data_IF_333616947251
#
_entry.id   IF_333616947251
#
_cell.length_a   1.000
_cell.length_b   1.000
_cell.length_c   1.000
_cell.angle_alpha   90.00
_cell.angle_beta   90.00
_cell.angle_gamma   90.00
#
_symmetry.space_group_name_H-M   'P 1'
#
loop_
_entity.id
_entity.type
_entity.pdbx_description
1 polymer ?
#
# COMPACT_ATOMS: atom_id res chain seq x y z
N UNK A 1 18.97 15.96 -3.93
CA UNK A 1 17.97 16.27 -3.42
C UNK A 1 17.16 14.67 -3.33
N UNK A 2 16.90 14.12 -2.02
CA UNK A 2 16.77 12.22 -1.74
C UNK A 2 15.18 12.85 -1.68
N UNK A 3 14.21 11.78 -2.43
CA UNK A 3 12.86 11.60 -2.33
C UNK A 3 12.51 10.19 -2.04
N UNK A 4 11.49 10.69 -0.95
CA UNK A 4 11.00 8.90 -0.47
C UNK A 4 9.88 8.92 -0.78
N UNK A 5 9.59 7.77 -1.54
CA UNK A 5 8.32 7.28 -1.78
C UNK A 5 7.26 6.65 -0.99
N UNK A 6 6.22 6.19 -0.90
CA UNK A 6 5.43 5.91 0.44
C UNK A 6 4.28 4.81 -0.63
N UNK A 7 4.25 3.33 -0.95
CA UNK A 7 3.78 2.58 -1.27
C UNK A 7 3.45 1.44 -0.59
N UNK A 8 2.54 0.44 -1.41
CA UNK A 8 2.01 -0.46 -0.67
C UNK A 8 2.84 -1.79 -1.50
N UNK A 9 3.94 -1.92 -1.17
CA UNK A 9 5.11 -2.68 -2.20
C UNK A 9 5.95 -3.72 -1.46
N UNK A 10 6.47 -3.15 0.10
CA UNK A 10 7.16 -3.58 0.63
C UNK A 10 7.17 -5.56 1.12
N UNK A 11 7.97 -6.23 0.66
CA UNK A 11 7.33 -7.77 0.73
C UNK A 11 6.08 -8.33 0.04
N UNK A 12 5.47 -7.56 -0.87
CA UNK A 12 4.33 -7.66 -1.78
C UNK A 12 4.53 -8.69 -3.01
N UNK A 13 3.37 -9.37 -3.24
CA UNK A 13 3.41 -10.44 -3.76
C UNK A 13 2.42 -9.87 -5.31
N UNK A 14 2.03 -8.71 -4.97
CA UNK A 14 1.18 -8.05 -5.64
C UNK A 14 2.12 -7.20 -7.15
N UNK A 15 1.81 -7.96 -8.43
CA UNK A 15 2.50 -7.66 -9.14
C UNK A 15 2.43 -5.67 -9.87
N UNK A 16 1.10 -5.66 -10.01
CA UNK A 16 0.60 -4.16 -10.29
C UNK A 16 1.36 -3.34 -9.13
N UNK A 17 1.40 -3.28 -7.65
CA UNK A 17 1.95 -2.91 -6.80
C UNK A 17 3.51 -2.48 -7.01
N UNK A 18 4.16 -3.54 -7.31
CA UNK A 18 5.60 -3.40 -7.44
C UNK A 18 5.99 -2.56 -8.61
N UNK A 19 5.06 -2.86 -10.01
CA UNK A 19 5.66 -2.11 -11.07
C UNK A 19 5.37 -0.36 -10.39
N UNK A 20 3.77 -0.53 -10.23
CA UNK A 20 3.85 0.81 -9.65
C UNK A 20 5.08 1.73 -9.16
N UNK A 21 5.23 0.94 -8.13
CA UNK A 21 6.39 1.02 -7.11
C UNK A 21 7.81 1.54 -7.74
N UNK A 22 8.28 0.74 -8.70
CA UNK A 22 9.28 0.70 -9.67
C UNK A 22 8.75 2.16 -10.66
N UNK A 23 7.71 2.11 -11.27
CA UNK A 23 7.64 3.32 -12.21
C UNK A 23 7.33 4.76 -11.63
N UNK A 24 6.54 4.73 -10.10
CA UNK A 24 7.06 5.90 -9.39
C UNK A 24 8.16 6.46 -9.48
N UNK A 25 9.52 5.36 -8.64
CA UNK A 25 11.28 5.85 -8.82
C UNK A 25 11.48 6.65 -9.98
N UNK A 26 10.96 5.79 -11.24
CA UNK A 26 11.56 5.94 -12.16
C UNK A 26 11.35 7.45 -12.95
N UNK A 27 9.72 7.62 -12.85
CA UNK A 27 9.25 9.15 -12.92
C UNK A 27 10.16 10.07 -11.90
N UNK A 28 10.09 10.16 -11.24
CA UNK A 28 10.85 11.16 -10.28
C UNK A 28 12.47 11.02 -10.52
N UNK A 29 12.83 10.32 -11.03
CA UNK A 29 14.40 10.26 -11.32
C UNK A 29 14.73 10.68 -12.58
N UNK A 30 13.21 10.76 -13.61
CA UNK A 30 13.47 11.70 -14.86
C UNK A 30 13.58 13.24 -14.74
N UNK A 31 13.27 13.37 -13.82
CA UNK A 31 13.10 14.58 -13.27
C UNK A 31 14.69 15.45 -12.43
N UNK A 32 15.79 14.13 -12.66
CA UNK A 32 17.13 14.61 -11.81
C UNK A 32 17.31 14.28 -10.39
N UNK A 33 15.88 13.55 -9.83
CA UNK A 33 16.16 12.77 -8.11
C UNK A 33 16.75 12.04 -7.96
N UNK A 34 17.17 11.73 -6.98
CA UNK A 34 17.24 10.36 -6.56
C UNK A 34 16.19 9.97 -5.54
N UNK A 35 15.71 9.11 -6.00
CA UNK A 35 13.95 8.39 -5.40
C UNK A 35 14.55 6.83 -5.32
N UNK A 36 13.84 6.52 -3.70
CA UNK A 36 13.07 5.09 -3.20
C UNK A 36 12.30 4.85 -2.49
N UNK A 37 11.71 3.73 -2.57
CA UNK A 37 10.67 3.52 -1.91
C UNK A 37 11.06 3.31 -0.01
N UNK A 38 10.07 3.74 0.62
CA UNK A 38 10.38 3.26 2.49
C UNK A 38 10.09 1.73 2.54
N UNK A 39 10.74 0.98 3.37
CA UNK A 39 10.80 -0.01 3.97
C UNK A 39 9.83 -0.03 4.56
N UNK A 40 8.58 -0.68 4.88
CA UNK A 40 7.60 -1.02 6.23
C UNK A 40 6.99 -1.88 5.93
N UNK A 41 6.71 -2.91 7.03
CA UNK A 41 5.78 -3.64 6.91
C UNK A 41 4.41 -3.31 7.53
N UNK A 42 3.38 -3.18 5.95
CA UNK A 42 2.31 -2.80 6.14
C UNK A 42 1.20 -3.13 7.32
N UNK A 43 0.98 -2.32 8.09
CA UNK A 43 -0.27 -2.58 9.18
C UNK A 43 -1.70 -1.47 8.43
N UNK A 44 -2.58 -2.41 8.56
CA UNK A 44 -3.81 -1.64 8.14
C UNK A 44 -4.99 -1.67 9.29
N UNK A 45 -5.61 -0.64 8.93
CA UNK A 45 -6.55 -0.05 10.01
C UNK A 45 -8.16 -0.31 8.88
N UNK A 46 -9.07 -0.35 10.09
CA UNK A 46 -10.65 -0.28 9.33
C UNK A 46 -10.73 1.38 9.79
N UNK A 47 -10.50 2.73 9.08
CA UNK A 47 -11.57 3.63 9.38
C UNK A 47 -12.97 3.60 9.55
N UNK A 48 -13.74 3.62 10.45
CA UNK A 48 -15.39 3.85 10.82
C UNK A 48 -15.79 2.54 10.48
N UNK A 49 -16.17 1.68 11.08
CA UNK A 49 -16.63 0.70 10.64
C UNK A 49 -18.60 1.09 10.32
N UNK A 50 -18.56 1.19 8.98
CA UNK A 50 -19.95 1.11 8.45
C UNK A 50 -21.02 -0.09 8.59
N UNK A 51 -21.92 0.65 9.20
CA UNK A 51 -23.24 -0.14 9.63
C UNK A 51 -23.83 -0.87 8.76
N UNK A 52 -22.94 -1.88 8.29
CA UNK A 52 -23.99 -3.14 7.68
C UNK A 52 -24.87 -3.99 8.18
N UNK A 53 -25.83 -3.97 7.42
CA UNK A 53 -27.20 -4.28 8.19
C UNK A 53 -27.02 -5.73 8.08
N UNK A 54 -26.81 -6.03 9.52
CA UNK A 54 -26.38 -7.59 10.44
C UNK A 54 -27.16 -8.73 9.37
N UNK A 55 -27.88 -8.28 8.97
CA UNK A 55 -28.46 -9.72 7.71
C UNK A 55 -28.11 -9.78 6.42
N UNK A 56 -26.87 -8.98 5.79
CA UNK A 56 -26.47 -8.91 4.78
C UNK A 56 -24.95 -9.59 4.56
N UNK A 57 -24.27 -9.42 5.94
CA UNK A 57 -23.00 -10.07 6.32
C UNK A 57 -23.01 -11.54 6.56
N UNK A 58 -23.94 -12.10 7.43
CA UNK A 58 -23.93 -13.46 7.05
C UNK A 58 -23.77 -14.05 5.78
N UNK A 59 -24.67 -13.81 5.04
CA UNK A 59 -24.70 -14.62 3.33
C UNK A 59 -22.97 -13.87 2.58
N UNK A 60 -22.98 -12.99 2.96
CA UNK A 60 -21.99 -12.04 1.93
C UNK A 60 -20.66 -13.14 2.56
N UNK A 61 -20.35 -13.37 3.92
CA UNK A 61 -19.47 -14.13 4.73
C UNK A 61 -19.24 -15.38 3.87
N UNK A 62 -20.64 -16.36 4.05
CA UNK A 62 -20.69 -17.88 3.23
C UNK A 62 -20.36 -17.68 2.17
N UNK A 63 -20.84 -16.99 1.31
CA UNK A 63 -20.41 -16.83 -0.34
C UNK A 63 -18.90 -16.14 -0.22
N UNK A 64 -18.47 -15.67 0.49
CA UNK A 64 -16.31 -16.11 0.71
C UNK A 64 -16.24 -17.03 0.81
N UNK A 65 -16.95 -17.41 2.09
CA UNK A 65 -16.34 -18.91 2.40
C UNK A 65 -16.44 -19.91 1.63
N UNK A 66 -17.63 -20.15 0.67
CA UNK A 66 -17.76 -21.02 -0.49
C UNK A 66 -16.55 -20.62 -1.34
N UNK A 67 -16.19 -19.59 -1.65
CA UNK A 67 -15.47 -18.93 -2.81
C UNK A 67 -13.96 -19.49 -2.53
N UNK A 68 -13.79 -18.98 -1.00
CA UNK A 68 -12.51 -19.72 -0.66
C UNK A 68 -12.14 -21.51 -0.73
N UNK A 69 -13.27 -21.91 -0.56
CA UNK A 69 -13.15 -23.51 -0.28
C UNK A 69 -13.01 -23.88 -1.77
N UNK A 70 -14.12 -23.55 -2.62
CA UNK A 70 -14.05 -24.05 -3.92
C UNK A 70 -12.77 -23.08 -4.59
N UNK A 71 -12.04 -22.33 -4.60
CA UNK A 71 -10.91 -22.24 -5.24
C UNK A 71 -9.63 -22.85 -4.26
N UNK A 72 -9.71 -23.49 -3.00
CA UNK A 72 -9.00 -24.16 -1.91
C UNK A 72 -8.84 -25.29 -2.89
N UNK A 73 -10.39 -25.98 -3.27
CA UNK A 73 -10.54 -27.62 -3.80
C UNK A 73 -9.67 -27.24 -5.10
N UNK A 74 -10.11 -26.63 -5.76
CA UNK A 74 -9.89 -25.82 -7.51
C UNK A 74 -8.06 -26.13 -7.24
N UNK A 75 -8.05 -25.30 -6.72
CA UNK A 75 -5.78 -25.07 -6.57
C UNK A 75 -5.46 -26.61 -5.86
N UNK A 76 -6.09 -27.39 -5.33
CA UNK A 76 -5.60 -28.41 -4.72
C UNK A 76 -5.77 -29.48 -5.80
N UNK A 77 -6.88 -29.39 -6.90
CA UNK A 77 -6.72 -30.06 -8.12
C UNK A 77 -5.69 -30.20 -8.96
N UNK A 78 -5.25 -29.08 -9.11
CA UNK A 78 -4.56 -28.20 -10.52
C UNK A 78 -3.25 -28.77 -10.05
N UNK A 79 -2.90 -29.61 -9.17
CA UNK A 79 -1.66 -30.50 -8.98
C UNK A 79 -0.07 -29.82 -8.60
N UNK A 80 0.99 -30.67 -8.68
CA UNK A 80 2.09 -30.58 -8.26
C UNK A 80 2.81 -29.17 -9.52
N UNK A 81 2.25 -29.10 -10.63
CA UNK A 81 2.76 -28.21 -11.77
C UNK A 81 2.35 -26.61 -11.52
N UNK A 82 1.06 -26.99 -11.33
CA UNK A 82 0.60 -25.58 -10.50
C UNK A 82 1.02 -25.04 -9.45
N UNK A 83 1.73 -25.83 -8.11
CA UNK A 83 1.89 -24.94 -7.24
C UNK A 83 3.46 -24.42 -7.58
N UNK A 84 4.11 -25.10 -8.42
CA UNK A 84 5.23 -25.01 -8.99
C UNK A 84 5.49 -23.56 -9.71
N UNK A 85 4.40 -23.33 -10.97
CA UNK A 85 3.91 -22.22 -11.28
C UNK A 85 4.17 -21.14 -10.34
N UNK A 86 2.93 -21.23 -9.47
CA UNK A 86 2.52 -20.03 -8.85
C UNK A 86 4.05 -19.68 -7.97
N UNK A 87 4.42 -21.15 -7.18
CA UNK A 87 5.60 -20.33 -6.42
C UNK A 87 6.87 -20.01 -7.29
N UNK A 88 6.84 -20.12 -8.24
CA UNK A 88 8.10 -19.27 -9.69
C UNK A 88 7.67 -18.47 -9.68
N UNK A 89 5.99 -17.69 -9.93
CA UNK A 89 5.90 -16.46 -10.04
C UNK A 89 5.70 -15.84 -8.93
N UNK A 90 5.69 -16.23 -7.77
CA UNK A 90 5.60 -15.85 -6.29
C UNK A 90 7.03 -14.97 -5.94
N UNK A 91 8.25 -16.07 -7.02
CA UNK A 91 9.60 -15.77 -6.09
C UNK A 91 10.00 -14.38 -7.55
N UNK A 92 9.61 -14.39 -8.72
CA UNK A 92 9.93 -13.38 -9.92
C UNK A 92 9.45 -12.47 -8.69
N UNK A 93 8.09 -12.34 -8.76
CA UNK A 93 7.57 -11.01 -8.07
C UNK A 93 8.64 -10.51 -7.02
N UNK A 94 9.44 -11.29 -5.84
CA UNK A 94 9.86 -11.08 -4.80
C UNK A 94 11.28 -10.65 -5.85
N UNK A 95 11.47 -11.19 -6.11
CA UNK A 95 13.27 -10.85 -6.98
C UNK A 95 13.40 -9.31 -7.28
N UNK A 96 12.22 -9.44 -8.42
CA UNK A 96 11.67 -7.89 -8.65
C UNK A 96 11.73 -7.04 -7.76
N UNK A 97 11.04 -7.04 -7.00
CA UNK A 97 10.93 -6.04 -5.68
C UNK A 97 11.77 -5.77 -5.31
N UNK A 98 12.73 -6.60 -4.74
CA UNK A 98 14.25 -6.73 -3.99
C UNK A 98 15.33 -6.07 -4.68
N UNK A 99 15.23 -6.66 -5.97
CA UNK A 99 16.59 -6.51 -7.25
C UNK A 99 16.47 -5.10 -7.71
N UNK A 100 15.13 -4.71 -8.39
CA UNK A 100 15.02 -3.61 -9.20
C UNK A 100 14.11 -2.28 -8.83
N UNK A 101 13.49 -2.48 -7.89
CA UNK A 101 12.85 -1.21 -7.02
C UNK A 101 13.89 -0.87 -6.16
N UNK A 102 14.01 0.85 -6.72
CA UNK A 102 14.77 1.05 -5.52
C UNK A 102 13.82 1.52 -4.28
N UNK A 103 14.77 1.29 -2.73
CA UNK A 103 14.24 1.11 -1.80
C UNK A 103 15.43 1.64 -0.93
N UNK A 104 15.09 1.62 0.32
CA UNK A 104 15.87 2.65 1.69
C UNK A 104 16.13 0.85 2.32
N UNK A 105 17.57 1.63 2.76
CA UNK A 105 18.41 0.35 3.74
C UNK A 105 17.50 0.01 4.48
N UNK A 106 17.12 0.97 5.32
CA UNK A 106 16.85 0.32 6.63
C UNK A 106 14.88 0.33 6.39
N UNK A 107 14.23 -0.43 6.86
CA UNK A 107 13.14 -1.29 7.49
C UNK A 107 12.57 -0.19 8.79
N UNK A 108 11.54 0.56 8.54
CA UNK A 108 10.85 1.65 9.32
C UNK A 108 9.91 0.85 10.08
N UNK A 109 9.27 1.13 11.14
CA UNK A 109 8.06 0.80 11.34
C UNK A 109 7.07 2.22 12.00
N UNK A 110 5.94 2.06 12.16
CA UNK A 110 5.13 3.21 12.97
C UNK A 110 5.89 4.41 13.99
N UNK A 111 6.62 3.66 14.61
CA UNK A 111 7.49 4.03 15.97
C UNK A 111 8.43 5.35 15.43
N UNK A 112 9.06 4.56 14.22
CA UNK A 112 10.62 5.21 14.06
C UNK A 112 10.42 5.73 12.59
N UNK A 113 9.14 5.64 11.67
CA UNK A 113 8.77 6.31 10.69
C UNK A 113 9.45 7.80 10.75
N UNK A 114 8.89 8.20 11.90
CA UNK A 114 9.67 9.75 11.70
C UNK A 114 11.01 9.56 11.58
N UNK A 115 12.07 9.16 11.74
CA UNK A 115 13.62 8.91 11.73
C UNK A 115 14.08 8.97 10.25
N UNK A 116 13.22 8.42 9.27
CA UNK A 116 13.07 9.21 7.64
C UNK A 116 13.09 10.32 7.34
N UNK A 117 12.75 11.21 8.23
CA UNK A 117 12.84 12.91 7.64
C UNK A 117 14.51 13.53 7.97
N UNK A 118 14.80 12.38 8.89
CA UNK A 118 16.44 13.20 8.61
C UNK A 118 16.93 13.00 7.04
N UNK A 119 16.68 11.91 6.87
CA UNK A 119 17.45 11.56 5.12
C UNK A 119 16.39 11.83 4.19
N UNK A 120 15.29 12.38 3.74
CA UNK A 120 14.48 13.00 2.02
C UNK A 120 14.29 14.37 2.97
N UNK A 121 14.06 15.25 1.72
CA UNK A 121 13.88 16.23 1.72
C UNK A 121 12.35 16.23 1.26
N UNK A 122 11.87 15.07 0.17
CA UNK A 122 10.38 15.31 0.10
C UNK A 122 10.14 14.41 -0.11
N UNK A 123 8.40 13.73 0.63
CA UNK A 123 8.01 12.97 0.76
C UNK A 123 6.99 12.74 -0.72
N UNK A 124 6.61 11.76 -1.45
CA UNK A 124 5.47 11.64 -2.26
C UNK A 124 4.84 9.96 -1.94
N UNK A 125 3.15 10.07 -1.50
CA UNK A 125 2.29 8.59 -1.17
C UNK A 125 1.42 8.97 -2.33
N UNK A 126 1.33 7.31 -2.54
CA UNK A 126 0.55 6.90 -3.72
C UNK A 126 1.65 5.99 -4.45
N UNK A 127 0.70 5.36 -5.78
CA UNK A 127 -0.76 5.50 -5.98
C UNK A 127 -1.51 4.02 -5.72
N UNK A 128 -2.57 4.24 -5.88
CA UNK A 128 -3.28 2.62 -5.74
C UNK A 128 -4.23 2.82 -4.51
N UNK A 129 -4.61 2.41 -4.12
CA UNK A 129 -5.40 2.14 -2.53
C UNK A 129 -5.01 2.86 -1.77
N UNK A 130 -4.20 3.48 -1.62
CA UNK A 130 -3.13 3.80 -0.30
C UNK A 130 -4.02 4.52 0.71
N UNK A 131 -5.34 5.46 0.42
CA UNK A 131 -6.12 5.86 1.34
C UNK A 131 -7.85 5.23 1.56
N UNK A 132 -7.41 3.80 1.47
CA UNK A 132 -8.77 3.19 0.95
C UNK A 132 -9.03 3.42 2.93
N UNK A 133 -10.56 3.63 3.32
CA UNK A 133 -11.03 3.52 4.63
C UNK A 133 -11.12 2.05 5.44
N UNK A 134 -11.01 1.10 4.69
CA UNK A 134 -11.08 -0.11 4.95
C UNK A 134 -9.91 -0.91 5.01
N UNK A 135 -8.43 -0.12 4.07
CA UNK A 135 -7.03 -0.71 4.23
C UNK A 135 -6.32 0.17 4.96
N UNK A 136 -7.11 1.60 5.59
CA UNK A 136 -5.79 2.92 5.72
C UNK A 136 -4.78 1.96 6.81
N UNK A 137 -4.12 3.11 6.63
CA UNK A 137 -2.31 3.10 7.52
C UNK A 137 -2.00 4.64 7.49
N UNK A 138 -1.86 5.12 8.81
CA UNK A 138 -1.37 6.34 8.81
C UNK A 138 -0.41 6.59 8.32
N UNK A 139 0.56 5.91 7.64
CA UNK A 139 1.63 5.89 7.38
C UNK A 139 1.71 6.61 5.56
N UNK A 140 0.30 6.70 4.85
CA UNK A 140 0.13 6.94 3.71
C UNK A 140 -0.56 8.29 3.70
N UNK A 141 -0.79 9.00 4.95
CA UNK A 141 -1.53 10.16 4.98
C UNK A 141 -0.26 11.25 4.83
N UNK A 142 1.36 10.52 5.68
CA UNK A 142 2.23 10.88 5.84
C UNK A 142 2.54 12.17 7.01
N UNK A 143 1.42 11.73 7.96
CA UNK A 143 1.05 12.46 8.58
C UNK A 143 2.85 12.65 9.95
N UNK A 144 3.55 11.76 9.23
CA UNK A 144 5.01 11.66 10.46
C UNK A 144 6.21 13.00 9.99
N UNK A 145 5.34 13.46 8.62
CA UNK A 145 6.80 14.42 8.13
C UNK A 145 6.12 15.29 8.32
N UNK A 146 6.92 16.03 9.30
CA UNK A 146 7.03 17.75 9.35
C UNK A 146 6.56 18.60 8.20
N UNK A 147 5.30 19.73 8.65
CA UNK A 147 5.09 20.75 7.74
C UNK A 147 5.79 21.42 7.27
N UNK A 148 6.94 21.67 7.79
CA UNK A 148 8.49 22.53 7.49
C UNK A 148 8.64 21.43 5.51
N UNK A 149 8.60 20.09 5.72
CA UNK A 149 8.96 18.93 4.64
C UNK A 149 8.25 18.82 3.62
N UNK A 150 8.46 19.47 2.38
CA UNK A 150 7.28 19.11 0.89
C UNK A 150 6.89 17.71 1.16
N UNK A 151 5.28 17.69 1.15
CA UNK A 151 4.56 16.50 0.81
C UNK A 151 3.85 15.88 -0.20
N UNK A 152 3.66 15.20 -1.15
CA UNK A 152 2.92 15.34 -2.34
C UNK A 152 2.36 13.80 -2.54
N UNK A 153 1.10 13.81 -2.98
CA UNK A 153 -0.06 12.74 -2.85
C UNK A 153 0.36 12.83 -4.54
N UNK A 154 0.58 11.61 -5.14
CA UNK A 154 0.69 10.90 -6.88
C UNK A 154 -0.65 9.94 -6.88
N UNK A 155 -1.83 10.31 -7.87
CA UNK A 155 -3.07 9.41 -7.63
C UNK A 155 -3.57 8.14 -6.52
N UNK A 156 -3.68 9.08 -5.22
CA UNK A 156 -4.16 8.19 -4.11
C UNK A 156 -5.62 8.01 -4.55
N UNK A 157 -5.89 6.56 -4.13
CA UNK A 157 -7.30 6.45 -4.32
C UNK A 157 -7.80 5.96 -2.99
N UNK A 158 -9.16 6.09 -2.37
CA UNK A 158 -10.50 5.67 -1.75
C UNK A 158 -10.77 4.00 -1.89
N UNK A 159 -10.77 3.97 -3.23
CA UNK A 159 -11.51 2.62 -3.67
C UNK A 159 -12.96 2.95 -3.33
N UNK A 160 -13.79 4.10 -2.69
CA UNK A 160 -14.88 4.13 -3.02
C UNK A 160 -15.89 5.52 -3.15
N UNK A 161 -16.87 5.15 -4.12
CA UNK A 161 -17.43 6.18 -3.92
C UNK A 161 -18.42 7.16 -2.79
N UNK A 162 -18.39 6.48 -1.65
CA UNK A 162 -19.01 6.86 -0.40
C UNK A 162 -18.33 6.83 0.31
N UNK A 163 -18.05 8.38 1.03
CA UNK A 163 -17.80 8.58 2.49
C UNK A 163 -18.49 9.13 3.60
N UNK A 164 -18.62 8.06 4.91
CA UNK A 164 -19.16 9.00 5.43
C UNK A 164 -18.70 10.28 6.51
N UNK A 165 -19.21 10.58 7.06
CA UNK A 165 -18.97 12.52 7.54
C UNK A 165 -17.29 12.07 8.32
N UNK A 166 -17.52 10.66 9.35
CA UNK A 166 -16.40 10.55 10.50
C UNK A 166 -15.20 10.27 9.58
N UNK A 167 -15.06 9.65 8.65
CA UNK A 167 -13.63 9.30 7.54
C UNK A 167 -13.88 10.59 6.83
N UNK A 168 -14.75 11.49 6.17
CA UNK A 168 -14.65 12.89 5.41
C UNK A 168 -13.53 13.63 6.55
N UNK A 169 -14.18 13.58 7.72
CA UNK A 169 -13.32 14.64 8.65
C UNK A 169 -11.94 14.57 9.31
N UNK A 170 -11.59 12.89 9.26
CA UNK A 170 -10.45 12.58 9.72
C UNK A 170 -9.63 12.69 8.31
N UNK A 171 -9.96 12.95 7.35
CA UNK A 171 -8.89 12.86 6.03
C UNK A 171 -8.41 13.96 5.65
N UNK A 172 -9.61 14.96 5.77
CA UNK A 172 -9.55 16.89 6.35
C UNK A 172 -8.33 17.14 7.28
N UNK A 173 -8.47 16.11 8.21
CA UNK A 173 -7.23 16.78 9.07
C UNK A 173 -6.35 16.36 8.38
N UNK A 174 -5.50 14.87 8.37
CA UNK A 174 -4.53 14.46 7.47
C UNK A 174 -3.81 15.07 6.01
N UNK A 175 -5.29 16.56 5.36
CA UNK A 175 -4.58 16.83 4.30
C UNK A 175 -4.60 18.23 4.10
N UNK A 176 -4.49 18.40 5.79
CA UNK A 176 -4.66 20.00 5.80
C UNK A 176 -2.72 20.94 5.59
N UNK A 177 -1.83 19.71 5.80
CA UNK A 177 -0.86 19.63 5.88
C UNK A 177 -0.18 19.41 4.20
N UNK A 178 -0.93 18.82 3.55
CA UNK A 178 -0.11 18.85 1.91
C UNK A 178 -0.09 20.31 1.08
#
# INVERSE_FOLDING_TARGET
MKVAIVTQYYKSKNYGGNLQAYAMCKAVEKYGYEAEQLCFPLKTYKLGAFPVKKGKKVLEEIKIAIHILGYRILTFRRGRIARRLIKKREQSVLSFNQNLIPHSAEVYNELDMKASTEKYGVFITGSDMVWSPDLFSPIFTLDFVPSCTPKFSYAPSMGTTALNDNIRETFREFLKDY
#
